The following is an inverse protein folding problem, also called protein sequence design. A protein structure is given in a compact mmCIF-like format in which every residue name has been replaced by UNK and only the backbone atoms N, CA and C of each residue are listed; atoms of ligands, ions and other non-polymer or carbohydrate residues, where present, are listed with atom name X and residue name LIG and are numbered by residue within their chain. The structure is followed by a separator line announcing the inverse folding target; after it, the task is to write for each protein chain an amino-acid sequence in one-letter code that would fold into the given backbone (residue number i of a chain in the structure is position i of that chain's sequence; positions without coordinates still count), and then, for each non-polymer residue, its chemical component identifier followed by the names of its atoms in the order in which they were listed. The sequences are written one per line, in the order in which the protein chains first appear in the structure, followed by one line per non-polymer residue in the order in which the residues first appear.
data_IF_755494832331
#
_entry.id   IF_755494832331
#
_cell.length_a   1.000
_cell.length_b   1.000
_cell.length_c   1.000
_cell.angle_alpha   90.00
_cell.angle_beta   90.00
_cell.angle_gamma   90.00
#
_symmetry.space_group_name_H-M   'P 1'
#
loop_
_entity.id
_entity.type
_entity.pdbx_description
1 polymer ?
#
# COMPACT_ATOMS: atom_id res chain seq x y z
N UNK A 1 -11.75 -0.33 -6.39
CA UNK A 1 -10.31 -0.33 -6.80
C UNK A 1 -9.44 -0.97 -5.53
N UNK A 2 -9.27 -1.93 -5.99
CA UNK A 2 -7.85 -2.99 -5.37
C UNK A 2 -6.58 -2.66 -6.23
N UNK A 3 -6.41 -1.01 -5.37
CA UNK A 3 -5.06 -0.45 -6.36
C UNK A 3 -3.98 -1.68 -6.27
N UNK A 4 -3.54 -2.15 -6.67
CA UNK A 4 -2.31 -3.41 -6.61
C UNK A 4 -1.05 -2.85 -5.63
N UNK A 5 -1.06 -3.15 -4.31
CA UNK A 5 0.16 -3.05 -3.69
C UNK A 5 1.46 -2.87 -4.44
N UNK A 6 1.33 -3.70 -5.54
CA UNK A 6 3.04 -3.52 -6.22
C UNK A 6 3.16 -2.15 -6.86
N UNK A 7 1.74 -1.40 -7.63
CA UNK A 7 1.73 -0.10 -8.01
C UNK A 7 1.78 1.04 -6.77
N UNK A 8 1.72 0.78 -5.97
CA UNK A 8 2.05 1.97 -4.63
C UNK A 8 3.49 1.26 -4.09
N UNK A 9 3.70 0.52 -4.42
CA UNK A 9 5.34 0.15 -4.28
C UNK A 9 6.17 0.70 -5.68
N UNK A 10 5.67 1.36 -6.23
CA UNK A 10 6.50 1.77 -7.78
C UNK A 10 6.39 0.55 -8.97
N UNK A 11 6.33 -0.52 -8.41
CA UNK A 11 6.09 -0.97 -9.80
C UNK A 11 5.10 -1.08 -10.89
N UNK A 12 6.11 -0.82 -12.18
CA UNK A 12 5.16 -1.15 -13.34
C UNK A 12 4.42 -1.90 -13.35
N UNK A 13 3.23 -2.01 -14.47
CA UNK A 13 2.21 -3.14 -15.22
C UNK A 13 3.03 -4.22 -15.53
N UNK A 14 2.77 -5.66 -14.80
CA UNK A 14 3.15 -6.79 -15.39
C UNK A 14 4.78 -7.09 -14.86
N UNK A 15 5.16 -6.35 -14.08
CA UNK A 15 6.47 -6.66 -13.02
C UNK A 15 7.06 -8.15 -12.66
N UNK A 16 7.30 -9.09 -13.15
CA UNK A 16 7.68 -10.03 -13.13
C UNK A 16 8.57 -10.86 -11.76
N UNK A 17 8.27 -11.30 -10.68
CA UNK A 17 9.09 -11.51 -9.68
C UNK A 17 9.67 -13.13 -10.06
N UNK A 18 11.03 -13.48 -9.67
CA UNK A 18 11.35 -14.66 -10.29
C UNK A 18 10.90 -15.69 -9.40
N UNK A 19 10.77 -15.57 -7.77
CA UNK A 19 10.68 -16.33 -6.68
C UNK A 19 9.96 -15.64 -6.04
N UNK A 20 9.43 -15.78 -4.96
CA UNK A 20 8.60 -15.23 -3.55
C UNK A 20 9.87 -14.63 -2.83
N UNK A 21 10.77 -15.09 -2.46
CA UNK A 21 12.18 -14.36 -1.68
C UNK A 21 12.35 -12.97 -2.68
N UNK A 22 12.50 -13.51 -4.13
CA UNK A 22 12.80 -12.15 -5.01
C UNK A 22 11.95 -11.16 -4.69
N UNK A 23 11.16 -11.28 -4.67
CA UNK A 23 9.46 -10.36 -4.10
C UNK A 23 9.86 -9.66 -2.77
N UNK A 24 10.11 -10.68 -2.20
CA UNK A 24 9.90 -10.12 -0.43
C UNK A 24 11.00 -8.82 -0.18
N UNK A 25 12.63 -9.25 -0.83
CA UNK A 25 13.99 -8.49 -1.36
C UNK A 25 13.80 -7.01 -1.40
N UNK A 26 12.58 -7.68 -3.08
CA UNK A 26 12.21 -5.46 -3.45
C UNK A 26 11.41 -5.10 -2.61
N UNK A 27 10.52 -5.85 -2.04
CA UNK A 27 9.43 -4.85 -1.11
C UNK A 27 9.96 -4.66 0.45
N UNK A 28 10.76 -5.00 1.05
CA UNK A 28 10.86 -4.57 2.26
C UNK A 28 11.50 -3.96 2.47
N UNK A 29 11.93 -3.05 1.69
CA UNK A 29 12.86 -1.46 1.91
C UNK A 29 12.10 -0.42 1.03
N UNK A 30 10.58 -0.76 0.68
CA UNK A 30 10.11 0.29 0.17
C UNK A 30 8.68 0.80 1.01
N UNK A 31 8.73 2.40 0.94
CA UNK A 31 7.65 2.94 1.77
C UNK A 31 6.41 2.52 1.32
N UNK A 32 4.99 2.25 2.27
CA UNK A 32 3.71 2.23 1.37
C UNK A 32 3.13 3.56 1.92
N UNK A 33 2.79 4.22 1.32
CA UNK A 33 1.81 5.54 1.57
C UNK A 33 0.26 5.54 1.17
N UNK A 34 -0.55 5.37 1.97
CA UNK A 34 -1.89 5.38 1.77
C UNK A 34 -2.45 6.79 2.18
N UNK A 35 -3.27 7.68 1.40
CA UNK A 35 -3.94 8.51 1.77
C UNK A 35 -5.58 7.61 1.46
N UNK A 36 -6.14 8.32 2.46
CA UNK A 36 -7.42 7.91 2.65
C UNK A 36 -8.35 9.64 2.60
N UNK A 37 -9.36 10.02 1.73
CA UNK A 37 -10.29 11.06 1.79
C UNK A 37 -11.57 9.91 2.40
N UNK A 38 -12.10 10.49 3.60
CA UNK A 38 -13.72 10.51 3.74
C UNK A 38 -14.44 11.63 3.31
N UNK A 39 -15.50 11.04 2.94
CA UNK A 39 -17.00 11.44 2.80
C UNK A 39 -18.10 11.46 3.31
N UNK A 40 -18.69 12.67 3.48
CA UNK A 40 -20.02 12.45 4.09
C UNK A 40 -21.04 12.43 3.00
N UNK A 41 -21.80 11.63 3.55
CA UNK A 41 -23.17 11.21 2.95
C UNK A 41 -24.08 10.60 3.86
N UNK A 42 -25.23 10.89 2.94
CA UNK A 42 -26.92 11.19 3.83
C UNK A 42 -27.03 9.05 3.28
N UNK A 43 -27.35 8.49 4.15
CA UNK A 43 -27.62 6.90 4.22
C UNK A 43 -29.18 7.15 5.21
N UNK A 44 -29.96 6.76 4.56
CA UNK A 44 -31.54 6.57 5.22
C UNK A 44 -31.71 5.20 6.11
N UNK A 45 -31.58 5.17 7.30
CA UNK A 45 -31.58 4.18 8.37
C UNK A 45 -33.15 4.40 9.02
N UNK A 46 -34.15 3.44 8.57
CA UNK A 46 -35.49 3.54 9.53
C UNK A 46 -36.31 4.21 8.70
N UNK A 47 -36.12 4.58 7.49
CA UNK A 47 -37.05 6.11 7.57
C UNK A 47 -36.44 7.57 7.67
N UNK A 48 -35.66 7.51 8.84
CA UNK A 48 -34.62 8.78 8.75
C UNK A 48 -33.19 8.66 7.89
N UNK A 49 -32.65 10.19 7.60
CA UNK A 49 -31.83 10.62 6.54
C UNK A 49 -30.76 10.88 8.25
N UNK A 50 -29.41 10.14 8.32
CA UNK A 50 -28.14 9.74 8.94
C UNK A 50 -26.76 10.44 8.12
N UNK A 51 -26.15 11.35 8.39
CA UNK A 51 -24.90 11.73 8.28
C UNK A 51 -24.00 10.94 8.77
N UNK A 52 -23.59 10.19 7.54
CA UNK A 52 -22.30 8.97 7.74
C UNK A 52 -20.90 9.75 7.15
N UNK A 53 -20.06 9.21 7.44
CA UNK A 53 -18.08 8.91 6.73
C UNK A 53 -18.14 7.79 6.55
N UNK A 54 -17.88 7.81 5.28
CA UNK A 54 -17.28 6.91 4.78
C UNK A 54 -15.69 7.29 4.04
N UNK A 55 -15.01 6.09 3.99
CA UNK A 55 -13.84 6.46 3.44
C UNK A 55 -13.71 6.06 1.75
N UNK A 56 -13.90 6.92 0.91
CA UNK A 56 -14.58 7.05 -0.35
C UNK A 56 -13.68 6.57 -1.39
N UNK A 57 -12.43 7.49 -1.64
CA UNK A 57 -10.96 7.01 -2.10
C UNK A 57 -9.43 6.39 -1.55
N UNK A 58 -9.30 6.08 -1.56
CA UNK A 58 -7.64 6.03 -1.49
C UNK A 58 -6.27 6.04 -2.44
N UNK A 59 -5.78 6.73 -2.41
CA UNK A 59 -4.34 7.13 -3.69
C UNK A 59 -2.75 6.80 -2.93
N UNK A 60 -2.31 6.51 -3.91
CA UNK A 60 -1.43 5.84 -3.26
C UNK A 60 -0.16 7.01 -4.05
N UNK A 61 0.90 7.35 -3.24
CA UNK A 61 1.67 8.24 -3.47
C UNK A 61 2.83 7.74 -4.34
N UNK A 62 3.62 7.32 -5.21
CA UNK A 62 4.72 6.80 -6.14
C UNK A 62 5.94 7.78 -5.56
N UNK A 63 5.78 9.17 -5.55
CA UNK A 63 7.11 9.67 -5.28
C UNK A 63 7.80 9.51 -4.19
N UNK A 64 7.00 8.98 -3.58
CA UNK A 64 7.79 8.53 -1.98
C UNK A 64 7.78 6.93 -1.43
N UNK A 65 7.79 6.40 -2.67
CA UNK A 65 8.25 4.69 -2.62
C UNK A 65 9.35 4.11 -1.87
N UNK A 66 10.88 5.31 -2.14
CA UNK A 66 11.74 4.97 -1.54
C UNK A 66 11.90 5.85 -0.69
N UNK A 67 12.30 4.95 0.81
CA UNK A 67 13.04 5.88 2.06
C UNK A 67 13.78 6.66 1.85
N UNK A 68 13.77 7.72 2.76
CA UNK A 68 14.65 8.85 2.84
C UNK A 68 15.44 7.99 4.48
N UNK A 69 15.94 6.89 4.11
CA UNK A 69 16.72 6.17 5.23
C UNK A 69 17.61 7.20 5.73
N UNK A 70 17.48 7.20 7.33
CA UNK A 70 18.81 7.98 7.95
C UNK A 70 19.59 6.48 8.75
N UNK A 71 19.44 4.78 8.62
CA UNK A 71 19.95 4.23 8.93
C UNK A 71 20.50 3.32 7.82
N UNK A 72 20.92 2.26 8.14
CA UNK A 72 21.16 0.77 7.26
C UNK A 72 20.53 0.47 6.98
N UNK A 73 20.11 0.16 5.47
CA UNK A 73 18.97 -0.90 4.81
C UNK A 73 19.04 -1.88 5.21
N UNK A 74 17.49 -2.72 5.73
CA UNK A 74 17.20 -3.72 6.12
C UNK A 74 17.59 -5.07 5.25
N UNK A 75 18.93 -5.82 5.72
CA UNK A 75 19.48 -6.48 4.53
C UNK A 75 18.60 -8.25 5.19
N UNK A 76 17.82 -8.86 4.51
CA UNK A 76 17.60 -9.86 4.87
C UNK A 76 17.94 -11.13 4.26
N UNK A 77 19.05 -11.60 5.13
CA UNK A 77 19.81 -13.14 4.72
C UNK A 77 18.61 -13.92 4.35
N UNK A 78 19.24 -15.35 3.54
CA UNK A 78 18.49 -16.75 3.28
C UNK A 78 18.35 -17.23 4.34
N UNK A 79 18.96 -17.19 5.30
CA UNK A 79 18.07 -18.01 6.74
C UNK A 79 17.40 -17.04 7.17
N UNK A 80 16.71 -16.15 7.07
CA UNK A 80 15.87 -15.08 8.25
C UNK A 80 14.64 -15.06 7.52
N UNK A 81 14.18 -16.04 6.08
CA UNK A 81 13.06 -16.03 5.60
C UNK A 81 12.76 -17.64 6.06
N UNK A 82 11.17 -18.01 6.55
CA UNK A 82 11.15 -19.15 6.18
C UNK A 82 10.69 -20.66 5.47
N UNK A 83 11.10 -19.92 4.34
CA UNK A 83 10.82 -21.02 3.08
C UNK A 83 12.17 -21.04 2.32
#
# INVERSE_FOLDING_TARGET
MVNSLLKACGFGNNHAFHSAEDMGKQLINKNLKITVKHEEYDKVVDGQKQKRIAAKAKYYDVSDVNPVTTGAPVVVGDQDLPF
#
